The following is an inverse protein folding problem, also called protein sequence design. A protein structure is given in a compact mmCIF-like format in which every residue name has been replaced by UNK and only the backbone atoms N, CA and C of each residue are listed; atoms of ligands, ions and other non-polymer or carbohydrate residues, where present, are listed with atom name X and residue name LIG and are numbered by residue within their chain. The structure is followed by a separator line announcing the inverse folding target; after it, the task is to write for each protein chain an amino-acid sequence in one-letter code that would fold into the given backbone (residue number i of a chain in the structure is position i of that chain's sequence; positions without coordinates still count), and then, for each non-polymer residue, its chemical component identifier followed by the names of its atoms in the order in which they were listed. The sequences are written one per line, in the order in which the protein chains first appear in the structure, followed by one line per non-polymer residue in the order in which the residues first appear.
data_IF_492255880538
#
_entry.id   IF_492255880538
#
_cell.length_a   1.000
_cell.length_b   1.000
_cell.length_c   1.000
_cell.angle_alpha   90.00
_cell.angle_beta   90.00
_cell.angle_gamma   90.00
#
_symmetry.space_group_name_H-M   'P 1'
#
loop_
_entity.id
_entity.type
_entity.pdbx_description
1 polymer ?
#
# COMPACT_ATOMS: atom_id res chain seq x y z
N UNK A 1 27.54 5.03 5.56
CA UNK A 1 27.05 4.18 5.94
C UNK A 1 26.46 3.87 7.40
N UNK A 2 26.99 4.50 8.18
CA UNK A 2 26.22 4.85 9.54
C UNK A 2 25.13 5.94 9.74
N UNK A 3 25.04 7.16 9.08
CA UNK A 3 24.15 8.42 9.07
C UNK A 3 22.59 7.49 8.75
N UNK A 4 23.12 6.88 7.41
CA UNK A 4 21.73 6.19 7.05
C UNK A 4 20.94 5.15 7.35
N UNK A 5 21.91 4.10 8.02
CA UNK A 5 21.28 3.55 9.06
C UNK A 5 20.89 3.76 10.54
N UNK A 6 21.55 4.60 10.72
CA UNK A 6 20.26 5.90 12.42
C UNK A 6 19.13 6.39 11.99
N UNK A 7 18.94 6.72 10.44
CA UNK A 7 18.01 8.14 10.17
C UNK A 7 16.90 6.90 9.98
N UNK A 8 16.96 5.91 9.24
CA UNK A 8 15.94 4.57 9.00
C UNK A 8 15.74 3.62 10.24
N UNK A 9 16.61 3.84 11.28
CA UNK A 9 16.20 3.30 12.48
C UNK A 9 15.40 4.29 13.33
N UNK A 10 15.86 5.11 13.12
CA UNK A 10 14.69 6.52 14.02
C UNK A 10 13.12 6.69 13.35
N UNK A 11 13.38 6.74 12.21
CA UNK A 11 11.98 6.54 11.03
C UNK A 11 11.35 5.40 11.46
N UNK A 12 11.89 4.00 11.11
CA UNK A 12 10.79 3.30 11.63
C UNK A 12 10.35 2.98 13.04
N UNK A 13 11.37 3.46 14.00
CA UNK A 13 10.50 3.56 15.58
C UNK A 13 9.62 4.51 16.08
N UNK A 14 9.32 5.49 15.01
CA UNK A 14 8.77 7.02 15.12
C UNK A 14 7.36 6.40 14.54
N UNK A 15 7.75 5.51 13.27
CA UNK A 15 5.75 4.96 12.62
C UNK A 15 6.37 3.90 12.64
N UNK A 16 6.36 2.99 13.92
CA UNK A 16 6.57 1.62 13.97
C UNK A 16 4.98 1.12 13.47
N UNK A 17 4.13 1.79 14.36
CA UNK A 17 2.66 1.37 14.32
C UNK A 17 2.30 1.23 12.37
N UNK A 18 2.49 2.35 11.90
CA UNK A 18 2.11 2.70 10.45
C UNK A 18 2.87 1.49 9.47
N UNK A 19 3.85 1.57 9.61
CA UNK A 19 4.54 0.39 8.53
C UNK A 19 4.02 -0.81 9.47
N UNK A 20 3.78 -1.40 10.56
CA UNK A 20 3.40 -2.80 10.51
C UNK A 20 2.00 -2.89 10.39
N UNK A 21 0.98 -1.84 10.33
CA UNK A 21 -0.52 -1.86 9.82
C UNK A 21 -0.02 -2.24 8.56
N UNK A 22 0.57 -1.20 7.56
CA UNK A 22 0.56 -1.66 6.15
C UNK A 22 1.18 -2.75 5.75
N UNK A 23 1.88 -3.62 6.62
CA UNK A 23 2.72 -4.61 6.40
C UNK A 23 1.83 -6.11 6.68
N UNK A 24 1.04 -5.59 8.00
CA UNK A 24 0.17 -7.01 8.21
C UNK A 24 -0.87 -6.67 7.07
N UNK A 25 -1.78 -5.42 6.52
CA UNK A 25 -2.47 -5.27 5.82
C UNK A 25 -2.33 -6.18 3.94
N UNK A 26 -0.83 -5.78 4.18
CA UNK A 26 -0.47 -6.58 2.69
C UNK A 26 -0.34 -7.77 2.92
N UNK A 27 0.16 -8.55 3.83
CA UNK A 27 -0.25 -10.01 4.27
C UNK A 27 -1.56 -10.74 3.91
N UNK A 28 -2.75 -10.01 4.71
CA UNK A 28 -3.80 -10.50 4.69
C UNK A 28 -4.29 -9.82 2.91
N UNK A 29 -4.33 -9.26 2.82
CA UNK A 29 -4.13 -8.66 0.98
C UNK A 29 -3.68 -10.19 0.50
N UNK A 30 -2.96 -10.72 0.21
CA UNK A 30 -2.10 -11.68 -0.41
C UNK A 30 -2.99 -13.04 -0.04
N UNK A 31 -3.24 -13.21 1.37
CA UNK A 31 -3.67 -14.25 1.32
C UNK A 31 -5.13 -14.60 1.50
N UNK A 32 -5.83 -13.16 1.21
CA UNK A 32 -7.70 -13.22 0.80
C UNK A 32 -7.48 -13.69 -1.12
N UNK A 33 -6.22 -12.58 -1.09
CA UNK A 33 -6.48 -12.68 -2.86
C UNK A 33 -5.60 -14.38 -3.09
N UNK A 34 -5.09 -14.85 -2.81
CA UNK A 34 -5.08 -15.92 -3.14
C UNK A 34 -6.09 -17.10 -3.05
N UNK A 35 -6.93 -16.82 -1.89
CA UNK A 35 -8.11 -17.95 -1.09
C UNK A 35 -9.50 -17.46 -2.51
N UNK A 36 -9.08 -16.30 -2.83
CA UNK A 36 -10.46 -16.32 -3.80
C UNK A 36 -9.60 -16.10 -5.51
N UNK A 37 -8.71 -17.05 -5.16
CA UNK A 37 -7.87 -17.22 -6.92
C UNK A 37 -8.75 -17.93 -7.54
N UNK A 38 -9.65 -17.26 -9.37
CA UNK A 38 -10.46 -17.43 -9.99
C UNK A 38 -11.29 -16.44 -10.02
N UNK A 39 -11.92 -16.35 -9.16
CA UNK A 39 -12.98 -15.85 -8.95
C UNK A 39 -12.71 -14.28 -9.37
N UNK A 40 -13.26 -14.04 -10.63
CA UNK A 40 -12.52 -12.51 -11.17
C UNK A 40 -12.95 -11.28 -10.64
N UNK A 41 -14.04 -11.37 -10.24
CA UNK A 41 -15.08 -10.31 -9.90
C UNK A 41 -14.49 -9.83 -8.53
N UNK A 42 -14.16 -11.21 -7.45
CA UNK A 42 -14.23 -11.14 -6.02
C UNK A 42 -12.46 -10.53 -6.02
N UNK A 43 -11.76 -10.60 -6.56
CA UNK A 43 -10.66 -10.69 -7.27
C UNK A 43 -10.12 -8.76 -7.25
N UNK A 44 -11.17 -8.76 -8.60
CA UNK A 44 -10.60 -7.10 -8.57
C UNK A 44 -11.19 -6.47 -7.96
N UNK A 45 -12.51 -6.95 -7.01
CA UNK A 45 -13.11 -5.92 -5.58
C UNK A 45 -11.95 -6.45 -4.32
N UNK A 46 -11.26 -6.98 -4.36
CA UNK A 46 -10.37 -7.21 -3.23
C UNK A 46 -8.97 -5.98 -3.47
N UNK A 47 -8.40 -6.46 -4.87
CA UNK A 47 -7.81 -5.51 -5.22
C UNK A 47 -8.00 -4.37 -4.90
N UNK A 48 -8.84 -3.43 -5.80
CA UNK A 48 -9.26 -2.36 -5.71
C UNK A 48 -9.73 -1.97 -4.20
N UNK A 49 -10.04 -2.48 -3.11
CA UNK A 49 -10.20 -2.35 -1.63
C UNK A 49 -8.83 -1.65 -1.06
N UNK A 50 -7.79 -2.94 -1.47
CA UNK A 50 -6.41 -2.49 -1.01
C UNK A 50 -5.58 -1.44 -1.65
N UNK A 51 -6.34 -1.04 -2.74
CA UNK A 51 -5.74 0.47 -3.21
C UNK A 51 -6.35 1.49 -2.28
N UNK A 52 -7.61 1.33 -2.10
CA UNK A 52 -8.44 2.69 -1.58
C UNK A 52 -7.49 2.35 0.03
N UNK A 53 -7.50 0.97 0.63
CA UNK A 53 -6.74 1.23 1.84
C UNK A 53 -5.28 1.75 2.09
N UNK A 54 -4.25 1.49 0.81
CA UNK A 54 -2.74 1.94 0.64
C UNK A 54 -3.35 3.20 0.44
N UNK A 55 -4.00 4.30 -0.45
CA UNK A 55 -4.36 5.74 -0.87
C UNK A 55 -4.26 6.10 0.96
N UNK A 56 -5.74 5.73 1.27
CA UNK A 56 -5.57 6.15 2.79
C UNK A 56 -4.37 6.30 3.70
N UNK A 57 -3.72 5.08 3.70
CA UNK A 57 -3.11 4.93 4.35
C UNK A 57 -1.85 5.89 4.44
N UNK A 58 -1.39 6.18 2.77
CA UNK A 58 -0.49 7.09 2.12
C UNK A 58 -1.02 8.32 2.37
N UNK A 59 -1.98 8.69 2.50
CA UNK A 59 -2.74 10.28 3.16
C UNK A 59 -2.14 10.30 4.42
N UNK A 60 -2.78 9.52 5.63
CA UNK A 60 -2.56 9.44 7.17
C UNK A 60 -1.07 9.61 7.54
N UNK A 61 -0.17 8.58 6.81
CA UNK A 61 1.12 8.71 7.14
C UNK A 61 1.44 10.25 6.74
N UNK A 62 1.91 10.41 5.67
CA UNK A 62 1.98 12.25 5.37
C UNK A 62 1.66 13.06 5.77
N UNK A 63 0.18 12.92 6.69
CA UNK A 63 -0.52 14.20 7.26
C UNK A 63 0.17 14.28 9.11
N UNK A 64 0.11 13.01 9.40
CA UNK A 64 0.93 12.81 10.53
C UNK A 64 2.53 13.57 10.56
N UNK A 65 3.26 13.35 9.64
CA UNK A 65 4.33 13.90 9.23
C UNK A 65 4.73 15.32 8.51
N UNK A 66 3.16 16.38 8.67
CA UNK A 66 3.30 17.43 8.53
C UNK A 66 4.00 17.50 6.74
N UNK A 67 3.93 16.65 5.88
CA UNK A 67 5.00 16.58 4.56
C UNK A 67 3.56 16.14 3.54
N UNK A 68 2.19 16.87 3.90
CA UNK A 68 1.05 16.29 3.02
C UNK A 68 1.29 17.09 1.92
N UNK A 69 1.70 16.64 1.01
CA UNK A 69 1.68 17.60 -0.74
C UNK A 69 0.60 16.47 -1.69
N UNK A 70 0.19 17.83 -2.08
CA UNK A 70 -0.75 16.65 -3.46
C UNK A 70 0.00 15.90 -4.37
N UNK A 71 1.00 16.57 -4.43
CA UNK A 71 2.30 15.73 -5.36
C UNK A 71 2.06 14.08 -4.96
N UNK A 72 1.73 14.07 -3.42
CA UNK A 72 2.53 12.61 -2.92
C UNK A 72 1.41 11.81 -2.91
N UNK A 73 0.19 12.52 -2.71
CA UNK A 73 -1.32 11.74 -2.92
C UNK A 73 -1.37 11.12 -4.51
N UNK A 74 -1.31 12.06 -5.26
CA UNK A 74 -1.08 11.93 -6.71
C UNK A 74 -0.19 10.49 -7.06
N UNK A 75 0.79 10.59 -6.55
CA UNK A 75 1.69 9.24 -6.54
C UNK A 75 1.40 7.96 -6.06
N UNK A 76 0.59 8.09 -4.88
CA UNK A 76 0.18 6.92 -4.01
C UNK A 76 -1.24 6.09 -5.10
N UNK A 77 -2.02 7.22 -5.42
CA UNK A 77 -3.45 6.90 -6.42
C UNK A 77 -2.55 6.54 -8.09
N UNK A 78 -1.60 7.12 -8.87
CA UNK A 78 -1.21 6.33 -9.95
C UNK A 78 -0.16 5.18 -9.60
N UNK A 79 0.59 5.03 -8.50
CA UNK A 79 1.24 3.74 -8.15
C UNK A 79 -0.03 2.59 -7.68
N UNK A 80 -1.00 2.85 -7.09
CA UNK A 80 -2.75 2.03 -6.69
C UNK A 80 -2.95 1.13 -8.13
N UNK A 81 -3.36 2.72 -8.82
CA UNK A 81 -3.78 2.10 -9.87
C UNK A 81 -2.77 1.25 -11.23
N UNK A 82 -1.60 1.60 -11.80
CA UNK A 82 -0.84 0.73 -11.98
C UNK A 82 -0.66 -0.53 -11.33
N UNK A 83 -1.09 -0.63 -10.41
CA UNK A 83 -0.98 -2.32 -9.91
C UNK A 83 -1.97 -2.71 -10.50
N UNK A 84 -3.14 -2.09 -10.02
CA UNK A 84 -4.07 -2.40 -10.46
C UNK A 84 -4.14 -3.00 -11.53
N UNK A 85 -3.65 -2.54 -12.63
CA UNK A 85 -4.13 -2.42 -14.34
C UNK A 85 -2.91 -3.09 -14.59
N UNK A 86 -1.73 -3.72 -14.07
CA UNK A 86 -0.88 -4.32 -14.07
C UNK A 86 -1.35 -6.14 -13.60
N UNK A 87 -2.06 -6.22 -12.29
CA UNK A 87 -2.43 -7.99 -11.69
C UNK A 87 -3.98 -7.57 -12.75
N UNK A 88 -4.64 -6.83 -13.23
CA UNK A 88 -5.40 -7.15 -14.61
C UNK A 88 -4.95 -8.01 -15.61
N UNK A 89 -3.76 -7.57 -16.30
CA UNK A 89 -3.34 -7.81 -17.32
C UNK A 89 -2.53 -9.17 -17.07
N UNK A 90 -2.23 -9.63 -16.00
CA UNK A 90 -1.56 -11.02 -15.60
C UNK A 90 -2.60 -12.01 -15.30
N UNK A 91 -3.72 -11.52 -14.28
CA UNK A 91 -4.89 -12.55 -14.01
C UNK A 91 -5.26 -12.85 -14.47
N UNK A 92 -6.40 -11.96 -15.31
CA UNK A 92 -7.47 -11.84 -16.01
C UNK A 92 -6.92 -11.49 -17.84
N UNK A 93 -6.63 -13.00 -18.60
CA UNK A 93 -6.85 -12.88 -19.48
C UNK A 93 -8.33 -12.44 -20.24
#
# INVERSE_FOLDING_TARGET
MNHLKTYLKKELYTHFFDYLLLVTAGIFFLIILNSFRGERFLEFFIVLLYIFFYIIWGVYHHLFEDSLHLKNVVEYILIGFTILFLLKILILP
#
